data_IF_940299287505
#
_entry.id   IF_940299287505
#
_cell.length_a   1.000
_cell.length_b   1.000
_cell.length_c   1.000
_cell.angle_alpha   90.00
_cell.angle_beta   90.00
_cell.angle_gamma   90.00
#
_symmetry.space_group_name_H-M   'P 1'
#
loop_
_entity.id
_entity.type
_entity.pdbx_description
1 polymer ?
#
# COMPACT_ATOMS: atom_id res chain seq x y z
N UNK A 1 -12.82 8.67 22.81
CA UNK A 1 -11.74 9.35 21.32
C UNK A 1 -11.03 7.75 20.81
N UNK A 2 -11.64 7.36 20.18
CA UNK A 2 -10.72 6.53 19.58
C UNK A 2 -10.09 7.00 18.67
N UNK A 3 -9.18 7.09 19.07
CA UNK A 3 -7.73 7.37 18.59
C UNK A 3 -7.16 5.42 17.18
N UNK A 4 -8.09 5.54 16.88
CA UNK A 4 -7.70 4.76 15.93
C UNK A 4 -6.55 4.57 14.83
N UNK A 5 -5.29 3.97 15.74
CA UNK A 5 -3.91 3.98 15.41
C UNK A 5 -3.86 3.18 13.92
N UNK A 6 -3.48 4.08 12.82
CA UNK A 6 -3.87 3.40 11.44
C UNK A 6 -2.54 2.47 10.81
N UNK A 7 -2.13 1.73 12.24
CA UNK A 7 -0.77 0.63 12.00
C UNK A 7 -1.23 -0.61 11.77
N UNK A 8 -2.69 -0.70 12.18
CA UNK A 8 -3.44 -1.93 11.60
C UNK A 8 -3.08 -2.37 10.10
N UNK A 9 -3.56 -0.99 9.25
CA UNK A 9 -2.91 -1.33 8.18
C UNK A 9 -1.74 -1.75 7.37
N UNK A 10 -0.48 -1.83 8.00
CA UNK A 10 0.54 -2.11 7.04
C UNK A 10 0.38 -3.75 7.69
N UNK A 11 0.09 -4.79 8.24
CA UNK A 11 0.07 -6.17 8.11
C UNK A 11 -1.04 -6.27 7.18
N UNK A 12 -2.03 -5.67 7.05
CA UNK A 12 -3.41 -5.83 5.95
C UNK A 12 -3.15 -5.37 4.63
N UNK A 13 -2.02 -4.39 4.48
CA UNK A 13 -1.92 -4.30 2.76
C UNK A 13 -0.95 -5.30 2.82
N UNK A 14 0.22 -5.69 3.76
CA UNK A 14 1.23 -6.88 3.22
C UNK A 14 0.21 -7.93 3.26
N UNK A 15 -0.95 -8.42 3.27
CA UNK A 15 -1.45 -9.57 3.34
C UNK A 15 -2.00 -9.39 2.31
N UNK A 16 -2.85 -8.30 1.76
CA UNK A 16 -3.50 -8.35 0.31
C UNK A 16 -2.49 -8.03 -0.64
N UNK A 17 -1.42 -7.37 -0.40
CA UNK A 17 -0.40 -7.18 -1.46
C UNK A 17 0.01 -8.69 -1.51
N UNK A 18 0.37 -9.61 -1.24
CA UNK A 18 1.06 -10.80 -0.87
C UNK A 18 -0.17 -11.50 -1.86
N UNK A 19 -1.14 -11.56 -1.56
CA UNK A 19 -2.12 -12.29 -2.24
C UNK A 19 -2.28 -11.71 -3.51
N UNK A 20 -1.80 -10.82 -4.21
CA UNK A 20 -2.10 -10.76 -5.81
C UNK A 20 -1.38 -11.03 -6.33
N UNK A 21 -2.00 -12.17 -7.65
CA UNK A 21 -1.28 -12.71 -8.29
C UNK A 21 -0.51 -12.03 -9.61
N UNK A 22 -1.17 -10.76 -10.34
CA UNK A 22 -0.60 -10.65 -11.30
C UNK A 22 -0.81 -8.46 -11.07
N UNK A 23 -0.38 -7.85 -11.78
CA UNK A 23 -0.32 -6.08 -12.15
C UNK A 23 -1.93 -6.07 -11.53
N UNK A 24 -2.71 -6.09 -11.72
CA UNK A 24 -4.16 -6.02 -12.38
C UNK A 24 -4.77 -6.24 -10.73
N UNK A 25 -4.52 -7.35 -10.22
CA UNK A 25 -4.89 -7.36 -8.36
C UNK A 25 -4.14 -6.67 -7.66
N UNK A 26 -2.95 -6.58 -8.05
CA UNK A 26 -2.49 -5.64 -7.05
C UNK A 26 -2.88 -3.91 -7.23
N UNK A 27 -3.29 -3.11 -8.05
CA UNK A 27 -3.61 -1.98 -8.41
C UNK A 27 -5.04 -2.10 -7.78
N UNK A 28 -5.80 -3.24 -8.01
CA UNK A 28 -7.18 -3.58 -7.02
C UNK A 28 -7.03 -3.13 -5.89
N UNK A 29 -6.15 -4.15 -5.24
CA UNK A 29 -5.36 -3.84 -3.60
C UNK A 29 -4.90 -2.48 -3.53
N UNK A 30 -4.35 -1.96 -4.63
CA UNK A 30 -3.91 -0.56 -3.96
C UNK A 30 -4.44 0.77 -3.56
N UNK A 31 -5.78 0.47 -4.31
CA UNK A 31 -7.19 1.49 -4.43
C UNK A 31 -7.72 1.74 -3.43
N UNK A 32 -7.68 0.10 -1.96
CA UNK A 32 -8.42 0.10 -1.07
C UNK A 32 -7.37 0.99 0.14
N UNK A 33 -6.14 0.98 0.22
CA UNK A 33 -5.19 1.96 0.92
C UNK A 33 -4.83 3.30 0.45
N UNK A 34 -4.38 3.16 -1.06
CA UNK A 34 -3.91 4.59 -1.67
C UNK A 34 -4.94 5.29 -2.21
N UNK A 35 -6.17 4.47 -2.79
CA UNK A 35 -7.06 5.03 -3.62
C UNK A 35 -7.58 6.38 -3.22
N UNK A 36 -8.55 7.55 -3.91
CA UNK A 36 -8.94 8.33 -3.98
C UNK A 36 -9.93 8.44 -2.61
N UNK A 37 -10.74 6.98 -2.35
CA UNK A 37 -11.30 6.51 -1.29
C UNK A 37 -10.52 5.56 -0.33
N UNK A 38 -9.62 5.39 -0.44
CA UNK A 38 -8.64 4.41 0.50
C UNK A 38 -8.50 5.03 1.52
N UNK A 39 -7.82 3.80 2.66
CA UNK A 39 -7.62 4.37 3.54
C UNK A 39 -7.41 4.99 4.34
N UNK A 40 -5.62 5.36 3.64
CA UNK A 40 -4.99 6.11 4.06
C UNK A 40 -4.97 8.24 3.28
N UNK A 41 -5.92 7.90 2.44
CA UNK A 41 -6.48 8.81 1.94
C UNK A 41 -7.52 9.60 2.18
N UNK A 42 -8.10 8.81 3.28
CA UNK A 42 -9.52 9.59 4.03
C UNK A 42 -8.75 9.96 5.20
N UNK A 43 -7.43 9.53 6.07
CA UNK A 43 -7.17 9.88 7.16
C UNK A 43 -6.61 11.34 6.46
N UNK A 44 -5.72 11.17 5.70
CA UNK A 44 -5.23 12.24 5.18
C UNK A 44 -6.04 13.17 4.99
N UNK A 45 -7.51 13.46 4.37
CA UNK A 45 -8.38 13.92 4.38
C UNK A 45 -9.03 14.77 5.93
N UNK A 46 -9.28 14.12 6.94
CA UNK A 46 -9.04 14.30 8.34
C UNK A 46 -8.71 15.25 9.05
N UNK A 47 -7.18 15.17 8.29
CA UNK A 47 -6.16 16.03 9.05
C UNK A 47 -6.46 17.28 9.10
N UNK A 48 -7.51 18.11 7.70
CA UNK A 48 -8.16 19.46 7.44
C UNK A 48 -8.76 19.52 9.09
N UNK A 49 -9.27 18.74 9.72
CA UNK A 49 -10.33 19.03 10.95
C UNK A 49 -9.77 19.16 11.87
N UNK A 50 -8.31 18.82 12.19
CA UNK A 50 -7.94 18.96 13.09
C UNK A 50 -7.09 20.16 13.55
N UNK A 51 -6.84 21.04 14.90
CA UNK A 51 -6.47 22.41 14.74
C UNK A 51 -4.84 22.17 14.67
N UNK A 52 -4.43 23.32 14.64
CA UNK A 52 -2.79 23.69 13.98
C UNK A 52 -1.50 23.00 15.00
N UNK A 53 -2.08 22.63 16.05
CA UNK A 53 -1.07 22.14 17.02
C UNK A 53 -0.95 20.54 17.43
N UNK A 54 -1.98 20.09 16.53
CA UNK A 54 -2.86 18.48 16.45
C UNK A 54 -2.11 17.92 15.06
N UNK A 55 -2.76 18.72 14.12
CA UNK A 55 -2.16 17.80 12.66
C UNK A 55 -0.58 17.60 12.37
N UNK A 56 0.23 18.26 13.05
CA UNK A 56 1.67 17.92 12.44
C UNK A 56 2.01 16.53 12.98
N UNK A 57 1.59 15.75 14.53
CA UNK A 57 1.50 14.86 14.96
C UNK A 57 1.09 13.65 14.25
N UNK A 58 -0.70 13.88 13.60
CA UNK A 58 -1.41 12.76 13.09
C UNK A 58 -0.75 12.68 11.54
N UNK A 59 -0.20 14.15 11.19
CA UNK A 59 0.81 13.94 9.89
C UNK A 59 1.69 13.07 9.73
N UNK A 60 2.20 12.93 10.71
CA UNK A 60 3.97 12.23 10.44
C UNK A 60 3.17 10.87 11.23
N UNK A 61 2.16 10.16 11.78
CA UNK A 61 1.98 8.60 11.99
C UNK A 61 1.38 8.60 10.47
N UNK A 62 0.31 9.09 10.30
CA UNK A 62 0.28 8.37 8.73
C UNK A 62 0.94 8.41 7.53
N UNK A 63 1.86 9.65 7.49
CA UNK A 63 3.08 9.47 6.67
C UNK A 63 3.70 8.30 6.91
N UNK A 64 4.38 7.95 8.13
CA UNK A 64 4.86 6.35 8.70
C UNK A 64 4.36 5.40 7.78
N UNK A 65 2.96 4.94 8.08
CA UNK A 65 1.91 3.97 7.86
C UNK A 65 1.85 3.85 6.19
N UNK A 66 2.22 5.34 5.73
CA UNK A 66 1.63 5.63 4.04
C UNK A 66 3.45 4.77 3.59
N UNK A 67 4.23 5.22 3.74
CA UNK A 67 5.60 4.99 3.57
C UNK A 67 5.51 3.33 3.73
N UNK A 68 5.24 2.88 4.48
CA UNK A 68 5.27 1.22 5.24
C UNK A 68 4.29 0.21 3.92
N UNK A 69 3.30 1.21 3.42
CA UNK A 69 2.17 0.64 2.50
C UNK A 69 2.71 0.51 1.13
N UNK A 70 3.67 1.62 0.45
CA UNK A 70 4.38 1.76 -0.41
C UNK A 70 5.46 1.07 -0.74
N UNK A 71 5.77 0.76 0.37
CA UNK A 71 7.35 0.03 0.11
C UNK A 71 6.40 -1.57 0.16
N UNK A 72 5.80 -2.03 0.80
CA UNK A 72 5.14 -3.01 1.04
C UNK A 72 4.54 -3.35 -0.94
N UNK A 73 3.72 -1.94 -1.44
CA UNK A 73 3.40 -1.93 -2.41
C UNK A 73 4.44 -2.76 -3.76
N UNK A 74 5.57 -1.75 -3.48
CA UNK A 74 6.62 -2.00 -4.44
C UNK A 74 7.31 -3.38 -4.05
N UNK A 75 7.32 -3.65 -3.38
CA UNK A 75 8.16 -4.92 -2.90
C UNK A 75 7.08 -6.24 -3.56
N UNK A 76 5.88 -6.39 -3.50
CA UNK A 76 5.17 -7.17 -4.25
C UNK A 76 5.32 -7.26 -5.72
N UNK A 77 5.45 -5.54 -6.32
CA UNK A 77 5.16 -5.46 -7.60
C UNK A 77 6.56 -5.70 -8.59
N UNK A 78 7.33 -5.73 -8.06
CA UNK A 78 8.49 -5.90 -8.11
C UNK A 78 9.00 -8.28 -8.24
N UNK A 79 8.47 -8.62 -7.23
CA UNK A 79 8.51 -9.89 -7.13
C UNK A 79 7.31 -9.95 -8.14
N UNK A 80 6.39 -9.16 -8.69
CA UNK A 80 5.38 -10.33 -9.84
C UNK A 80 6.46 -10.01 -11.06
N UNK A 81 7.07 -8.88 -11.45
CA UNK A 81 7.29 -8.52 -12.70
C UNK A 81 8.64 -9.30 -12.81
N UNK A 82 9.34 -9.93 -11.73
CA UNK A 82 10.62 -11.11 -11.83
C UNK A 82 10.17 -12.39 -11.72
N UNK A 83 8.85 -12.59 -11.72
CA UNK A 83 8.46 -14.08 -12.16
C UNK A 83 7.91 -13.59 -13.50
N UNK A 84 7.22 -13.09 -13.64
CA UNK A 84 6.87 -13.16 -15.21
C UNK A 84 8.34 -13.19 -15.97
N UNK A 85 8.70 -12.18 -16.10
CA UNK A 85 10.65 -12.73 -16.61
C UNK A 85 11.26 -13.79 -16.55
N UNK A 86 10.87 -14.04 -15.55
CA UNK A 86 11.74 -15.76 -15.78
C UNK A 86 11.10 -16.79 -16.06
N UNK A 87 9.35 -16.53 -15.81
CA UNK A 87 8.56 -17.57 -17.31
C UNK A 87 9.31 -17.32 -18.46
N UNK A 88 9.46 -16.26 -19.01
CA UNK A 88 9.71 -15.61 -20.34
C UNK A 88 11.39 -16.85 -20.86
N UNK A 89 12.31 -16.08 -20.00
CA UNK A 89 13.62 -16.66 -20.37
C UNK A 89 13.45 -18.53 -20.17
N UNK A 90 12.59 -19.15 -19.07
CA UNK A 90 12.51 -20.24 -19.32
C UNK A 90 11.63 -21.14 -20.21
N UNK A 91 10.74 -20.24 -21.21
CA UNK A 91 10.07 -20.81 -22.40
C UNK A 91 11.14 -20.17 -23.38
N UNK A 92 11.56 -19.43 -23.70
CA UNK A 92 12.64 -19.33 -24.59
C UNK A 92 13.55 -20.08 -24.82
N UNK A 93 14.35 -20.76 -23.66
CA UNK A 93 15.69 -21.65 -23.82
C UNK A 93 15.15 -22.98 -23.60
N UNK A 94 13.93 -23.14 -24.22
CA UNK A 94 13.27 -24.67 -24.85
C UNK A 94 12.98 -24.77 -26.24
N UNK A 95 12.97 -23.33 -26.74
CA UNK A 95 13.09 -23.69 -28.59
C UNK A 95 14.60 -23.61 -29.11
#
# INVERSE_FOLDING_TARGET
MQNASLDHLIPEAERDFAACANINDLEQAKAKYLGKAGALTEALKGLGKLSNEERPAAGAAINVVKQAVEAALKARRDAILLAEQTQQLASESLD
#
